data_IF_476863442239
#
_entry.id   IF_476863442239
#
_cell.length_a   1.000
_cell.length_b   1.000
_cell.length_c   1.000
_cell.angle_alpha   90.00
_cell.angle_beta   90.00
_cell.angle_gamma   90.00
#
_symmetry.space_group_name_H-M   'P 1'
#
loop_
_entity.id
_entity.type
_entity.pdbx_description
1 polymer ?
#
# COMPACT_ATOMS: atom_id res chain seq x y z
N UNK A 1 7.93 12.64 10.48
CA UNK A 1 6.98 11.23 10.70
C UNK A 1 6.05 12.03 9.04
N UNK A 2 5.88 13.08 8.57
CA UNK A 2 5.51 12.83 7.40
C UNK A 2 6.19 12.49 5.96
N UNK A 3 7.38 12.40 5.95
CA UNK A 3 8.00 11.44 4.79
C UNK A 3 8.01 9.62 4.90
N UNK A 4 7.46 9.11 6.08
CA UNK A 4 7.29 8.03 6.52
C UNK A 4 5.78 7.58 6.00
N UNK A 5 4.82 8.45 6.14
CA UNK A 5 3.41 8.40 5.82
C UNK A 5 3.40 8.21 4.64
N UNK A 6 3.80 9.21 4.12
CA UNK A 6 4.07 9.32 2.49
C UNK A 6 4.70 7.68 2.11
N UNK A 7 5.60 7.29 2.49
CA UNK A 7 6.09 5.99 1.88
C UNK A 7 5.41 4.77 1.57
N UNK A 8 4.66 4.63 3.09
CA UNK A 8 3.72 3.89 3.73
C UNK A 8 2.30 3.96 2.70
N UNK A 9 1.73 5.13 2.24
CA UNK A 9 0.88 5.20 1.70
C UNK A 9 0.99 5.10 0.01
N UNK A 10 2.78 5.46 -0.47
CA UNK A 10 2.84 4.94 -1.80
C UNK A 10 2.73 3.59 -2.07
N UNK A 11 3.24 2.50 -1.16
CA UNK A 11 3.58 1.22 -1.43
C UNK A 11 2.01 0.64 -1.45
N UNK A 12 1.03 1.01 -0.54
CA UNK A 12 -0.47 0.46 -0.28
C UNK A 12 -1.19 0.81 -1.49
N UNK A 13 -0.90 2.13 -2.33
CA UNK A 13 -1.32 2.64 -3.83
C UNK A 13 -0.66 1.82 -4.68
N UNK A 14 0.25 1.83 -4.68
CA UNK A 14 1.01 1.11 -5.68
C UNK A 14 0.76 -0.64 -5.68
N UNK A 15 0.45 -1.23 -4.82
CA UNK A 15 -0.11 -2.64 -4.58
C UNK A 15 -1.43 -2.85 -5.47
N UNK A 16 -2.22 -1.83 -4.50
CA UNK A 16 -3.39 -1.61 -5.26
C UNK A 16 -4.00 -1.26 -6.84
N UNK A 17 -2.99 -0.48 -6.96
CA UNK A 17 -3.14 -0.40 -9.30
C UNK A 17 -2.47 -1.60 -9.38
N UNK A 18 -1.00 -2.42 -9.08
CA UNK A 18 -0.95 -3.17 -9.24
C UNK A 18 -2.21 -4.21 -9.78
N UNK A 19 -2.64 -5.04 -8.52
CA UNK A 19 -3.85 -5.47 -8.52
C UNK A 19 -4.76 -5.14 -9.22
N UNK A 20 -5.29 -4.05 -9.57
CA UNK A 20 -6.46 -3.59 -10.79
C UNK A 20 -5.89 -4.02 -11.86
N UNK A 21 -4.64 -3.68 -12.11
CA UNK A 21 -3.73 -3.82 -13.63
C UNK A 21 -3.76 -5.45 -13.90
N UNK A 22 -3.80 -6.22 -12.74
CA UNK A 22 -4.15 -7.64 -12.80
C UNK A 22 -5.19 -8.09 -12.76
N UNK A 23 -6.01 -7.36 -11.83
CA UNK A 23 -7.49 -7.92 -12.72
C UNK A 23 -7.96 -7.54 -14.19
N UNK A 24 -7.77 -6.62 -14.62
CA UNK A 24 -7.78 -5.96 -16.26
C UNK A 24 -7.06 -7.08 -17.15
N UNK A 25 -6.09 -7.68 -16.50
CA UNK A 25 -5.37 -8.99 -17.49
C UNK A 25 -6.10 -10.08 -17.27
N UNK A 26 -6.49 -10.39 -16.15
CA UNK A 26 -7.89 -11.63 -16.42
C UNK A 26 -8.91 -11.69 -17.11
N UNK A 27 -9.25 -10.21 -17.01
CA UNK A 27 -10.76 -9.87 -17.81
C UNK A 27 -10.04 -10.01 -19.17
N UNK A 28 -9.14 -9.39 -19.77
CA UNK A 28 -8.51 -9.51 -21.77
C UNK A 28 -8.22 -10.95 -21.64
N UNK A 29 -7.60 -12.05 -20.46
CA UNK A 29 -7.13 -13.35 -20.90
C UNK A 29 -8.52 -13.94 -21.02
N UNK A 30 -9.33 -14.19 -20.24
CA UNK A 30 -11.00 -14.84 -20.10
C UNK A 30 -11.65 -14.32 -21.51
N UNK A 31 -11.67 -12.71 -21.98
CA UNK A 31 -12.08 -12.36 -23.53
C UNK A 31 -11.60 -13.39 -24.43
N UNK A 32 -10.34 -13.56 -24.58
CA UNK A 32 -9.38 -14.10 -25.53
C UNK A 32 -9.78 -15.46 -25.54
N UNK A 33 -10.15 -16.36 -24.14
CA UNK A 33 -10.57 -17.67 -23.93
C UNK A 33 -11.76 -17.99 -24.92
N UNK A 34 -12.53 -16.86 -24.77
CA UNK A 34 -14.15 -17.09 -25.37
C UNK A 34 -14.31 -16.84 -26.96
N UNK A 35 -13.30 -16.27 -27.42
CA UNK A 35 -13.00 -16.12 -28.84
C UNK A 35 -13.13 -14.58 -29.10
N UNK A 36 -13.21 -13.43 -27.58
CA UNK A 36 -13.38 -12.28 -28.55
C UNK A 36 -12.20 -11.85 -28.84
N UNK A 37 -12.57 -10.99 -29.87
CA UNK A 37 -11.01 -10.16 -30.73
C UNK A 37 -10.68 -9.46 -29.42
N UNK A 38 -9.34 -9.20 -28.79
CA UNK A 38 -8.74 -7.87 -27.97
C UNK A 38 -8.65 -6.85 -27.83
N UNK A 39 -7.77 -6.63 -29.45
CA UNK A 39 -7.74 -5.27 -30.11
C UNK A 39 -8.71 -5.17 -31.30
N UNK A 40 -9.80 -5.03 -30.78
CA UNK A 40 -10.66 -4.59 -31.60
C UNK A 40 -10.90 -2.91 -31.15
N UNK A 41 -11.37 -1.96 -32.02
CA UNK A 41 -11.29 -0.75 -31.40
C UNK A 41 -12.70 -0.76 -30.66
N UNK A 42 -13.99 -1.85 -30.47
CA UNK A 42 -14.83 -1.62 -29.71
C UNK A 42 -14.41 -2.02 -28.32
N UNK A 43 -13.23 -2.58 -28.21
CA UNK A 43 -13.31 -3.73 -27.03
C UNK A 43 -11.89 -3.13 -26.16
N UNK A 44 -11.03 -2.02 -26.85
CA UNK A 44 -10.02 -0.82 -26.72
C UNK A 44 -10.76 0.01 -26.18
N UNK A 45 -11.84 0.56 -26.53
CA UNK A 45 -12.64 1.50 -25.89
C UNK A 45 -13.62 1.17 -24.76
N UNK A 46 -13.76 -0.36 -24.63
CA UNK A 46 -14.27 -0.52 -23.47
C UNK A 46 -13.40 -1.15 -22.17
N UNK A 47 -12.49 -1.06 -22.73
CA UNK A 47 -11.18 -1.24 -21.74
C UNK A 47 -10.44 -0.13 -21.01
N UNK A 48 -11.02 1.08 -22.09
CA UNK A 48 -10.48 2.49 -21.42
C UNK A 48 -10.80 3.03 -20.58
N UNK A 49 -13.02 2.71 -20.97
CA UNK A 49 -13.76 3.10 -20.02
C UNK A 49 -13.85 2.38 -18.68
N UNK A 50 -13.30 1.13 -18.43
CA UNK A 50 -13.86 0.29 -17.69
C UNK A 50 -12.47 0.33 -16.91
N UNK A 51 -11.01 0.73 -17.42
CA UNK A 51 -9.69 1.42 -16.90
C UNK A 51 -10.29 2.69 -15.73
N UNK A 52 -10.91 3.74 -16.28
CA UNK A 52 -11.47 5.14 -15.79
C UNK A 52 -12.28 4.67 -14.60
N UNK A 53 -13.35 4.06 -15.01
CA UNK A 53 -14.12 3.32 -14.04
C UNK A 53 -13.44 2.89 -12.39
N UNK A 54 -12.77 2.01 -12.71
CA UNK A 54 -12.11 1.31 -11.82
C UNK A 54 -10.92 2.44 -11.26
N UNK A 55 -10.43 3.16 -11.63
CA UNK A 55 -9.42 4.22 -10.89
C UNK A 55 -10.67 5.01 -10.16
N UNK A 56 -11.71 5.93 -10.83
CA UNK A 56 -12.59 6.68 -9.96
C UNK A 56 -13.43 5.85 -8.74
N UNK A 57 -13.59 4.57 -8.60
CA UNK A 57 -14.25 3.75 -7.88
C UNK A 57 -12.78 3.33 -6.83
N UNK A 58 -11.86 4.14 -6.74
CA UNK A 58 -10.71 3.31 -6.06
C UNK A 58 -10.38 4.65 -5.31
N UNK A 59 -10.59 5.67 -5.59
CA UNK A 59 -10.70 7.11 -4.94
C UNK A 59 -10.96 6.68 -3.23
N UNK A 60 -12.16 6.20 -2.93
CA UNK A 60 -13.09 5.88 -1.58
C UNK A 60 -11.84 5.02 -0.77
N UNK A 61 -12.03 3.96 -1.22
CA UNK A 61 -10.99 3.27 -1.04
C UNK A 61 -9.75 3.15 -0.88
N UNK A 62 -8.86 4.36 -1.24
CA UNK A 62 -7.69 4.55 -0.80
C UNK A 62 -7.88 5.31 0.29
N UNK A 63 -8.89 6.56 0.36
CA UNK A 63 -9.63 7.29 1.36
C UNK A 63 -9.36 6.86 2.55
N UNK A 64 -10.78 5.40 2.33
CA UNK A 64 -10.76 4.51 3.63
C UNK A 64 -9.33 4.27 4.12
N UNK A 65 -8.33 3.40 3.34
CA UNK A 65 -7.33 3.19 3.69
C UNK A 65 -6.14 4.35 4.35
N UNK A 66 -6.51 5.71 4.37
CA UNK A 66 -5.67 6.54 5.04
C UNK A 66 -5.89 6.41 6.58
N UNK A 67 -7.01 6.54 7.73
CA UNK A 67 -6.63 5.87 8.83
C UNK A 67 -6.09 5.32 9.11
N UNK A 68 -6.29 4.06 8.69
CA UNK A 68 -5.29 2.69 8.86
C UNK A 68 -3.48 3.25 8.30
N UNK A 69 -3.21 3.69 7.63
CA UNK A 69 -1.80 3.86 7.18
C UNK A 69 -1.08 5.07 8.34
N UNK A 70 -2.13 5.68 8.55
CA UNK A 70 -1.91 6.66 10.13
C UNK A 70 -1.67 5.92 11.20
N UNK A 71 -2.73 4.91 11.55
CA UNK A 71 -2.88 3.68 12.84
C UNK A 71 -1.43 3.30 12.62
N UNK A 72 -0.64 2.50 11.54
CA UNK A 72 0.65 1.61 10.91
C UNK A 72 1.74 2.51 11.50
N UNK A 73 1.03 4.24 11.37
CA UNK A 73 2.64 4.75 11.61
C UNK A 73 3.21 4.99 13.10
N UNK A 74 1.79 5.42 13.60
CA UNK A 74 2.03 5.28 14.99
C UNK A 74 2.39 3.92 15.63
N UNK A 75 1.73 3.46 15.51
CA UNK A 75 2.44 1.65 15.76
C UNK A 75 3.72 1.85 15.66
N UNK A 76 4.20 1.94 14.71
CA UNK A 76 5.63 1.66 13.99
C UNK A 76 6.80 2.51 15.07
N UNK A 77 6.32 3.79 15.31
CA UNK A 77 7.08 5.18 16.34
C UNK A 77 6.62 4.54 17.43
N UNK A 78 5.82 4.07 18.05
CA UNK A 78 5.61 3.62 19.20
C UNK A 78 6.64 2.54 19.69
N UNK A 79 6.40 1.47 19.01
CA UNK A 79 7.61 -0.01 18.74
C UNK A 79 9.16 1.08 19.03
N UNK A 80 9.27 1.56 18.03
CA UNK A 80 10.98 2.59 18.07
C UNK A 80 11.12 3.37 19.52
N UNK A 81 10.00 3.46 19.90
CA UNK A 81 10.59 4.61 21.14
C UNK A 81 10.33 3.51 22.74
N UNK A 82 9.69 2.61 22.19
CA UNK A 82 9.71 1.34 23.26
C UNK A 82 11.00 0.83 22.83
N UNK A 83 11.88 0.55 21.89
CA UNK A 83 12.92 -0.03 21.52
C UNK A 83 14.04 0.72 22.48
N UNK A 84 13.81 1.98 22.18
CA UNK A 84 15.18 3.22 22.39
C UNK A 84 15.26 3.31 24.08
N UNK A 85 14.00 3.48 24.78
CA UNK A 85 13.78 3.17 25.82
C UNK A 85 14.13 1.81 26.54
N UNK A 86 14.29 0.45 26.18
CA UNK A 86 15.07 -0.78 26.27
C UNK A 86 16.68 -0.33 26.44
N UNK A 87 17.07 0.38 25.55
CA UNK A 87 18.42 0.34 25.33
C UNK A 87 18.72 1.20 25.99
N UNK A 88 18.39 2.73 26.27
CA UNK A 88 18.80 3.29 27.06
C UNK A 88 18.81 2.84 28.50
N UNK A 89 17.98 1.92 28.90
CA UNK A 89 17.81 1.26 30.32
C UNK A 89 18.89 0.45 30.86
N UNK A 90 19.10 -0.26 29.56
CA UNK A 90 20.29 -1.20 29.63
C UNK A 90 21.95 -0.73 29.26
N UNK A 91 21.51 0.31 28.81
CA UNK A 91 23.26 1.17 28.64
C UNK A 91 22.92 1.92 30.21
N UNK A 92 21.91 2.02 30.90
CA UNK A 92 22.00 2.56 32.08
C UNK A 92 22.93 1.66 32.93
N UNK A 93 22.10 0.40 32.89
CA UNK A 93 22.71 -0.46 33.95
C UNK A 93 23.28 -1.01 34.03
N UNK A 94 24.38 -1.74 32.70
CA UNK A 94 25.26 -1.40 32.44
C UNK A 94 26.67 -0.49 32.95
N UNK A 95 26.19 0.80 32.55
CA UNK A 95 27.39 1.88 33.50
C UNK A 95 26.93 1.66 35.18
N UNK A 96 26.14 1.48 35.48
CA UNK A 96 25.54 1.14 37.06
C UNK A 96 26.80 0.06 37.51
N UNK A 97 26.79 -0.96 37.05
CA UNK A 97 27.78 -2.20 37.07
C UNK A 97 29.48 -2.02 36.99
N UNK A 98 29.44 -1.29 35.86
CA UNK A 98 30.58 -0.92 35.47
C UNK A 98 31.91 -0.06 36.49
N UNK A 99 30.89 0.97 36.87
CA UNK A 99 30.94 2.44 38.14
C UNK A 99 30.95 1.84 39.57
N UNK A 100 30.73 0.68 40.14
CA UNK A 100 30.74 -0.01 41.37
C UNK A 100 31.81 -0.60 41.29
#
# INVERSE_FOLDING_TARGET
METRFWCYATIIIAAWLGFLGWLLLQLQETLIETGVTPWSMENIILQGIGTVILVIVSVPVIAALQPLIVLAGLIAEGVWQLLRGIYLAGRWLIRRHTHA
#
